data_IF_631817680308
#
_entry.id   IF_631817680308
#
_cell.length_a   1.000
_cell.length_b   1.000
_cell.length_c   1.000
_cell.angle_alpha   90.00
_cell.angle_beta   90.00
_cell.angle_gamma   90.00
#
_symmetry.space_group_name_H-M   'P 1'
#
loop_
_entity.id
_entity.type
_entity.pdbx_description
1 polymer ?
#
# COMPACT_ATOMS: atom_id res chain seq x y z
N UNK A 1 21.86 6.38 -4.35
CA UNK A 1 21.77 4.69 -3.88
C UNK A 1 21.94 4.27 -2.69
N UNK A 2 23.42 5.09 -1.73
CA UNK A 2 23.02 4.06 -0.66
C UNK A 2 22.10 4.43 0.35
N UNK A 3 21.49 5.54 0.31
CA UNK A 3 19.92 6.01 1.00
C UNK A 3 18.62 5.20 0.81
N UNK A 4 18.66 4.56 -0.74
CA UNK A 4 17.64 3.53 -1.14
C UNK A 4 17.76 2.22 -0.76
N UNK A 5 18.64 1.88 -0.78
CA UNK A 5 19.27 0.79 0.17
C UNK A 5 19.36 0.56 1.09
N UNK A 6 19.10 1.63 2.23
CA UNK A 6 18.86 1.55 3.62
C UNK A 6 17.74 1.52 4.05
N UNK A 7 16.74 1.82 3.07
CA UNK A 7 15.15 1.98 2.96
C UNK A 7 14.59 0.77 2.95
N UNK A 8 15.24 -0.18 2.04
CA UNK A 8 15.06 -1.63 1.79
C UNK A 8 15.39 -2.17 2.60
N UNK A 9 16.53 -2.35 3.17
CA UNK A 9 16.56 -3.32 4.35
C UNK A 9 15.49 -2.26 5.47
N UNK A 10 15.31 -1.78 5.88
CA UNK A 10 14.09 -1.18 6.77
C UNK A 10 13.39 -1.99 6.82
N UNK A 11 12.69 -1.85 5.05
CA UNK A 11 11.28 -2.06 4.98
C UNK A 11 10.60 -3.99 4.95
N UNK A 12 11.86 -4.30 4.15
CA UNK A 12 12.12 -5.87 3.68
C UNK A 12 13.18 -6.68 4.83
N UNK A 13 13.70 -5.92 5.43
CA UNK A 13 14.41 -7.21 6.25
C UNK A 13 15.42 -7.64 5.69
N UNK A 14 16.73 -7.87 5.83
CA UNK A 14 18.04 -8.53 5.43
C UNK A 14 17.57 -9.59 4.06
N UNK A 15 16.60 -10.18 3.94
CA UNK A 15 16.33 -11.35 2.98
C UNK A 15 16.48 -10.56 1.68
N UNK A 16 17.58 -11.11 1.08
CA UNK A 16 17.32 -10.71 -0.69
C UNK A 16 16.11 -11.48 -1.00
N UNK A 17 15.82 -12.39 -1.06
CA UNK A 17 14.06 -12.59 -1.73
C UNK A 17 13.20 -12.24 -1.63
N UNK A 18 13.07 -11.59 -0.57
CA UNK A 18 12.05 -10.21 0.01
C UNK A 18 12.06 -8.91 -0.76
N UNK A 19 13.13 -9.02 -1.39
CA UNK A 19 13.50 -7.21 -2.13
C UNK A 19 12.79 -6.96 -3.05
N UNK A 20 12.40 -5.91 -3.78
CA UNK A 20 11.87 -5.84 -5.12
C UNK A 20 12.90 -6.09 -6.28
N UNK A 21 12.38 -6.96 -7.35
CA UNK A 21 13.20 -7.82 -8.30
C UNK A 21 14.08 -6.11 -8.78
N UNK A 22 13.83 -5.13 -8.75
CA UNK A 22 14.48 -4.40 -9.74
C UNK A 22 15.32 -3.55 -9.06
N UNK A 23 15.22 -3.64 -7.76
CA UNK A 23 16.00 -2.53 -6.48
C UNK A 23 17.28 -4.12 -5.98
N UNK A 24 17.10 -4.80 -5.96
CA UNK A 24 18.03 -6.14 -5.33
C UNK A 24 19.55 -5.98 -5.93
N UNK A 25 19.60 -5.97 -7.04
CA UNK A 25 21.30 -5.10 -7.65
C UNK A 25 21.58 -3.91 -7.10
N UNK A 26 21.12 -2.96 -7.26
CA UNK A 26 21.32 -1.43 -6.27
C UNK A 26 21.74 -1.87 -4.85
N UNK A 27 20.89 -2.70 -4.20
CA UNK A 27 21.25 -3.13 -2.24
C UNK A 27 22.38 -3.94 -2.44
N UNK A 28 22.66 -5.01 -3.42
CA UNK A 28 23.70 -5.73 -3.68
C UNK A 28 25.25 -4.82 -3.68
N UNK A 29 25.04 -4.10 -4.37
CA UNK A 29 26.01 -3.21 -4.60
C UNK A 29 26.55 -2.45 -3.77
N UNK A 30 25.73 -1.66 -3.13
CA UNK A 30 25.52 -1.10 -2.22
C UNK A 30 26.43 -1.46 -0.40
N UNK A 31 26.04 -3.22 -1.14
CA UNK A 31 26.65 -3.77 0.61
C UNK A 31 28.18 -4.69 0.10
N UNK A 32 28.54 -4.06 -1.27
CA UNK A 32 29.78 -4.06 -1.34
C UNK A 32 31.24 -3.26 -1.43
N UNK A 33 30.14 -1.95 -0.97
CA UNK A 33 30.98 -0.57 -0.82
C UNK A 33 30.88 0.16 -0.27
N UNK A 34 29.88 -0.16 0.81
CA UNK A 34 29.26 0.86 2.34
C UNK A 34 29.49 0.32 3.04
N UNK A 35 30.43 0.10 3.97
CA UNK A 35 30.14 -0.37 5.73
C UNK A 35 28.94 0.15 6.62
N UNK A 36 28.41 1.07 6.43
CA UNK A 36 27.23 1.48 7.44
C UNK A 36 25.87 0.74 6.71
N UNK A 37 26.14 0.22 5.47
CA UNK A 37 25.22 -0.15 4.70
C UNK A 37 25.06 -1.74 4.88
N UNK A 38 25.89 -2.49 5.28
CA UNK A 38 26.62 -4.00 6.04
C UNK A 38 26.56 -3.86 7.31
N UNK A 39 26.80 -2.77 8.03
CA UNK A 39 26.05 -2.68 9.38
C UNK A 39 24.77 -2.88 9.63
N UNK A 40 23.49 -2.46 8.75
CA UNK A 40 22.30 -1.93 8.87
C UNK A 40 21.68 -3.60 8.30
N UNK A 41 22.36 -3.91 7.28
CA UNK A 41 21.86 -5.05 7.19
C UNK A 41 22.45 -6.67 8.35
N UNK A 42 23.50 -6.51 9.05
CA UNK A 42 23.83 -7.43 10.10
C UNK A 42 22.30 -7.30 11.19
N UNK A 43 22.38 -5.89 11.54
CA UNK A 43 21.44 -5.82 12.56
C UNK A 43 19.84 -5.97 12.01
N UNK A 44 19.40 -6.36 10.61
CA UNK A 44 18.43 -6.61 10.11
C UNK A 44 18.34 -8.18 9.99
N UNK A 45 19.24 -8.91 9.84
CA UNK A 45 19.36 -9.94 9.77
C UNK A 45 19.78 -10.32 11.24
N UNK A 46 20.12 -9.96 12.13
CA UNK A 46 19.82 -10.83 13.34
C UNK A 46 18.27 -10.03 14.21
N UNK A 47 17.59 -9.03 13.38
CA UNK A 47 16.21 -8.98 13.65
C UNK A 47 15.31 -10.11 13.35
N UNK A 48 15.96 -10.69 11.89
CA UNK A 48 14.86 -11.70 11.51
C UNK A 48 15.14 -12.59 11.90
N UNK A 49 16.22 -12.99 12.38
CA UNK A 49 16.74 -14.39 13.46
C UNK A 49 15.86 -14.89 14.41
N UNK A 50 15.79 -13.56 15.31
CA UNK A 50 15.11 -13.43 16.53
C UNK A 50 13.94 -14.02 16.27
N UNK A 51 13.07 -13.25 15.50
CA UNK A 51 11.82 -13.36 14.68
C UNK A 51 11.22 -14.71 14.07
N UNK A 52 12.05 -15.86 13.41
CA UNK A 52 12.46 -16.62 13.04
C UNK A 52 12.55 -17.63 14.13
N UNK A 53 13.24 -17.61 15.23
CA UNK A 53 13.23 -18.03 16.39
C UNK A 53 11.81 -18.05 17.15
N UNK A 54 11.17 -17.28 16.67
CA UNK A 54 9.72 -17.25 17.80
C UNK A 54 8.98 -18.59 17.48
N UNK A 55 7.94 -18.93 18.55
CA UNK A 55 6.97 -20.26 18.57
C UNK A 55 6.02 -19.71 17.20
N UNK A 56 5.93 -20.82 16.48
CA UNK A 56 4.52 -20.42 15.01
C UNK A 56 3.35 -21.48 16.16
N UNK A 57 2.43 -20.42 16.39
CA UNK A 57 1.17 -20.81 17.06
C UNK A 57 0.27 -20.90 15.96
N UNK A 58 -0.67 -22.03 16.37
CA UNK A 58 -1.17 -22.66 14.89
C UNK A 58 -2.89 -21.77 15.67
N UNK A 59 -3.77 -20.85 15.23
CA UNK A 59 -4.65 -20.20 15.15
C UNK A 59 -5.67 -21.55 15.60
N UNK A 60 -6.34 -21.68 16.99
CA UNK A 60 -7.97 -21.96 16.96
C UNK A 60 -8.47 -21.93 16.19
N UNK A 61 -9.26 -23.34 15.93
CA UNK A 61 -10.41 -23.35 14.89
C UNK A 61 -11.74 -21.88 15.45
N UNK A 62 -11.65 -21.83 17.01
CA UNK A 62 -12.57 -21.16 17.29
C UNK A 62 -12.02 -19.48 17.02
N UNK A 63 -10.94 -18.86 16.96
CA UNK A 63 -10.40 -17.76 16.71
C UNK A 63 -10.22 -17.53 15.50
N UNK A 64 -10.36 -18.60 14.58
CA UNK A 64 -10.54 -18.75 13.25
C UNK A 64 -11.64 -18.23 12.71
N UNK A 65 -12.99 -18.75 13.41
CA UNK A 65 -14.55 -18.78 13.05
C UNK A 65 -15.02 -17.12 13.83
N UNK A 66 -14.41 -16.58 14.64
CA UNK A 66 -14.73 -15.61 15.08
C UNK A 66 -14.20 -14.28 14.64
N UNK A 67 -12.85 -14.28 13.71
CA UNK A 67 -12.34 -13.24 13.33
C UNK A 67 -13.27 -13.30 11.27
N UNK A 68 -13.99 -14.61 11.40
CA UNK A 68 -14.69 -14.67 9.95
C UNK A 68 -15.91 -14.19 10.66
N UNK A 69 -16.47 -14.66 11.68
CA UNK A 69 -17.84 -14.23 11.52
C UNK A 69 -17.28 -12.36 11.64
N UNK A 70 -16.69 -12.00 12.47
CA UNK A 70 -16.37 -10.34 12.64
C UNK A 70 -15.69 -9.51 11.38
N UNK A 71 -15.37 -10.48 10.31
CA UNK A 71 -15.24 -10.10 8.74
C UNK A 71 -16.35 -10.00 7.79
N UNK A 72 -17.58 -10.57 8.63
CA UNK A 72 -18.75 -10.75 7.77
C UNK A 72 -19.77 -9.81 8.60
N UNK A 73 -19.36 -9.79 9.71
CA UNK A 73 -20.59 -8.90 10.29
C UNK A 73 -20.20 -7.51 10.54
N UNK A 74 -19.23 -7.53 9.93
CA UNK A 74 -19.10 -5.26 9.79
C UNK A 74 -19.10 -5.18 8.30
N UNK A 75 -20.13 -4.12 8.32
CA UNK A 75 -19.78 -3.42 6.81
C UNK A 75 -19.12 -2.39 7.26
N UNK A 76 -17.70 -2.93 6.92
CA UNK A 76 -16.23 -1.94 6.95
C UNK A 76 -15.18 -3.24 7.31
N UNK A 77 -14.97 -3.96 7.83
CA UNK A 77 -13.94 -4.77 8.02
C UNK A 77 -13.10 -5.16 7.21
N UNK A 78 -13.59 -5.53 6.10
CA UNK A 78 -12.60 -5.09 5.20
C UNK A 78 -12.63 -4.13 4.00
N UNK A 79 -13.62 -2.84 5.04
CA UNK A 79 -13.78 -1.45 4.35
C UNK A 79 -12.58 -0.93 3.88
N UNK A 80 -12.24 -0.66 2.14
CA UNK A 80 -11.60 0.55 2.19
C UNK A 80 -12.45 1.89 2.73
N UNK A 81 -11.04 2.42 3.23
CA UNK A 81 -11.58 3.56 4.08
C UNK A 81 -12.25 4.45 2.72
N UNK A 82 -13.02 4.02 2.22
CA UNK A 82 -14.10 5.07 1.11
C UNK A 82 -14.22 6.06 2.24
N UNK A 83 -13.46 7.36 1.80
CA UNK A 83 -13.37 8.78 2.70
C UNK A 83 -15.13 8.93 2.56
N UNK A 84 -15.45 9.25 4.20
CA UNK A 84 -16.09 9.72 4.53
C UNK A 84 -16.92 10.86 3.23
N UNK A 85 -17.91 10.66 2.25
CA UNK A 85 -18.17 11.44 1.05
C UNK A 85 -18.64 12.43 2.22
N UNK A 86 -17.85 13.56 2.24
CA UNK A 86 -17.30 14.60 2.54
C UNK A 86 -18.80 15.90 2.32
N UNK A 87 -19.79 15.70 2.88
CA UNK A 87 -20.84 16.71 2.05
C UNK A 87 -20.36 17.62 1.78
N UNK A 88 -21.08 18.16 0.73
CA UNK A 88 -21.06 19.05 0.00
C UNK A 88 -20.19 20.20 0.40
N UNK A 89 -21.24 20.72 1.99
CA UNK A 89 -21.11 21.99 2.93
C UNK A 89 -19.68 21.66 3.60
N UNK A 90 -19.29 20.62 3.79
CA UNK A 90 -18.03 20.50 4.64
C UNK A 90 -16.66 20.66 3.53
N UNK A 91 -16.92 20.16 2.78
CA UNK A 91 -15.83 21.02 1.13
C UNK A 91 -15.62 21.66 0.77
N UNK A 92 -17.15 22.58 0.91
CA UNK A 92 -17.36 24.10 0.35
C UNK A 92 -16.62 25.06 1.72
N UNK A 93 -16.39 24.11 3.00
CA UNK A 93 -15.89 25.19 4.42
C UNK A 93 -14.43 24.64 4.29
N UNK A 94 -13.96 23.87 3.81
CA UNK A 94 -13.06 23.07 4.33
C UNK A 94 -11.93 24.10 2.80
N UNK A 95 -12.81 24.03 1.80
CA UNK A 95 -11.75 24.59 0.56
C UNK A 95 -12.24 25.86 1.11
N UNK A 96 -13.19 26.69 1.46
CA UNK A 96 -13.37 28.21 2.07
C UNK A 96 -12.02 28.61 2.71
N UNK A 97 -12.03 27.42 3.77
CA UNK A 97 -11.16 27.53 5.33
C UNK A 97 -9.17 28.21 4.16
N UNK A 98 -9.44 27.14 3.18
CA UNK A 98 -8.09 27.23 2.48
C UNK A 98 -7.70 28.11 1.77
N UNK A 99 -9.01 28.53 1.33
CA UNK A 99 -8.66 30.10 -0.07
C UNK A 99 -8.99 31.50 0.95
N UNK A 100 -9.16 31.15 2.46
CA UNK A 100 -9.37 32.57 3.28
C UNK A 100 -7.74 32.92 4.02
N UNK A 101 -7.05 31.58 4.09
CA UNK A 101 -5.74 32.03 4.76
C UNK A 101 -4.61 32.41 3.93
N UNK A 102 -3.19 33.45 4.71
CA UNK A 102 -2.70 34.17 4.09
C UNK A 102 -1.50 32.91 3.45
N UNK A 103 -1.66 31.63 3.71
CA UNK A 103 -0.63 30.65 3.31
C UNK A 103 -0.79 30.50 1.28
N UNK A 104 -1.33 31.17 0.18
CA UNK A 104 -2.15 31.18 -0.84
C UNK A 104 -0.55 30.83 -1.98
N UNK A 105 0.24 30.23 -1.37
CA UNK A 105 1.26 30.43 -2.51
C UNK A 105 2.02 28.70 -2.35
N UNK A 106 2.35 27.98 -1.68
CA UNK A 106 2.81 26.81 -2.11
C UNK A 106 1.51 25.99 -2.09
N UNK A 107 0.70 26.15 -1.70
CA UNK A 107 -0.67 24.84 -1.45
C UNK A 107 -1.19 24.89 -2.81
N UNK A 108 -1.59 26.34 -3.92
CA UNK A 108 -2.39 26.09 -5.03
C UNK A 108 -1.35 25.08 -5.80
N UNK A 109 -0.02 25.22 -5.80
CA UNK A 109 0.61 24.38 -7.01
C UNK A 109 0.24 22.81 -6.80
N UNK A 110 0.27 22.35 -5.31
CA UNK A 110 0.38 20.98 -5.15
C UNK A 110 -1.62 20.44 -5.20
N UNK A 111 -2.38 21.73 -5.01
CA UNK A 111 -3.63 21.23 -5.76
C UNK A 111 -3.38 21.33 -7.08
N UNK A 112 -2.67 22.08 -8.15
CA UNK A 112 -2.57 22.24 -8.94
C UNK A 112 -2.45 20.99 -9.96
N UNK A 113 -1.28 20.19 -9.14
CA UNK A 113 -0.45 19.32 -10.02
C UNK A 113 -1.67 17.64 -10.00
N UNK A 114 -2.74 18.15 -8.22
CA UNK A 114 -3.10 16.57 -8.14
C UNK A 114 -4.15 16.86 -9.00
N UNK A 115 -4.95 18.22 -9.24
CA UNK A 115 -6.19 17.80 -10.63
C UNK A 115 -5.38 17.81 -11.63
N UNK A 116 -4.70 18.21 -12.13
CA UNK A 116 -4.09 17.95 -13.35
C UNK A 116 -3.59 16.14 -13.83
N UNK A 117 -2.75 15.98 -12.60
CA UNK A 117 -2.96 14.47 -12.77
C UNK A 117 -4.27 13.12 -12.81
N UNK A 118 -5.54 14.42 -11.93
CA UNK A 118 -7.02 13.13 -11.76
C UNK A 118 -7.02 13.37 -13.64
N UNK A 119 -7.08 14.67 -14.02
CA UNK A 119 -7.89 14.91 -15.41
C UNK A 119 -7.09 14.18 -16.47
N UNK A 120 -5.65 14.25 -16.36
CA UNK A 120 -5.11 13.62 -17.50
C UNK A 120 -5.32 12.18 -17.34
N UNK A 121 -5.32 11.47 -16.26
CA UNK A 121 -5.76 10.04 -16.19
C UNK A 121 -7.36 9.72 -16.07
N UNK A 122 -8.32 10.77 -15.82
CA UNK A 122 -9.72 10.52 -16.22
C UNK A 122 -9.73 10.66 -17.72
N UNK A 123 -8.98 11.42 -19.11
CA UNK A 123 -8.92 11.59 -20.10
C UNK A 123 -8.53 10.36 -20.77
N UNK A 124 -7.34 9.97 -20.69
CA UNK A 124 -6.52 8.98 -20.92
C UNK A 124 -7.17 7.44 -20.54
N UNK A 125 -8.10 7.11 -19.54
CA UNK A 125 -8.49 5.86 -19.52
C UNK A 125 -9.04 5.75 -20.09
N UNK A 126 -8.75 4.20 -20.91
CA UNK A 126 -9.57 3.62 -22.29
C UNK A 126 -10.93 3.16 -21.32
N UNK A 127 -12.05 3.00 -21.85
CA UNK A 127 -13.04 2.78 -21.30
C UNK A 127 -13.56 1.05 -20.94
N UNK A 128 -12.73 0.69 -22.43
CA UNK A 128 -12.96 -0.88 -22.64
C UNK A 128 -12.08 -1.67 -21.28
N UNK A 129 -10.88 -1.09 -20.55
CA UNK A 129 -10.03 -1.90 -20.11
C UNK A 129 -10.42 -1.95 -18.33
N UNK A 130 -10.94 -1.16 -18.29
CA UNK A 130 -11.47 -0.62 -16.58
C UNK A 130 -11.73 -2.13 -15.93
N UNK A 131 -12.88 -2.43 -16.68
CA UNK A 131 -13.38 -4.04 -16.00
C UNK A 131 -12.19 -5.18 -16.13
N UNK A 132 -11.47 -5.43 -17.32
CA UNK A 132 -10.57 -5.82 -17.33
C UNK A 132 -9.18 -6.28 -15.88
N UNK A 133 -8.51 -4.65 -16.32
CA UNK A 133 -7.74 -4.27 -15.29
C UNK A 133 -8.41 -4.35 -13.79
N UNK A 134 -9.81 -4.04 -13.65
CA UNK A 134 -10.06 -4.55 -12.04
C UNK A 134 -10.88 -6.07 -12.08
N UNK A 135 -10.61 -7.45 -13.04
CA UNK A 135 -10.44 -7.92 -12.83
C UNK A 135 -8.86 -9.08 -12.70
N UNK A 136 -7.83 -8.52 -12.99
CA UNK A 136 -6.97 -8.87 -13.39
C UNK A 136 -6.30 -8.88 -11.46
N UNK A 137 -6.76 -7.22 -11.39
CA UNK A 137 -6.08 -7.39 -9.84
C UNK A 137 -7.21 -7.77 -8.83
N UNK A 138 -8.35 -7.60 -9.03
CA UNK A 138 -8.98 -8.78 -7.85
C UNK A 138 -8.26 -10.27 -7.95
N UNK A 139 -8.16 -10.51 -9.40
CA UNK A 139 -7.05 -11.89 -9.81
C UNK A 139 -5.80 -12.19 -8.80
N UNK A 140 -5.15 -10.97 -9.04
CA UNK A 140 -3.91 -10.86 -8.26
C UNK A 140 -3.74 -10.48 -6.86
N UNK A 141 -4.84 -9.90 -6.06
CA UNK A 141 -4.67 -9.43 -4.85
C UNK A 141 -5.62 -10.84 -4.20
N UNK A 142 -6.43 -12.00 -4.69
CA UNK A 142 -7.16 -12.19 -4.20
C UNK A 142 -6.79 -14.00 -4.63
N UNK A 143 -6.18 -14.47 -5.57
CA UNK A 143 -5.84 -15.72 -6.36
C UNK A 143 -6.80 -15.83 -7.29
N UNK A 144 -6.95 -16.85 -7.98
CA UNK A 144 -7.36 -17.50 -8.82
C UNK A 144 -9.19 -18.21 -8.60
N UNK A 145 -8.97 -18.23 -7.35
CA UNK A 145 -10.13 -19.35 -6.66
C UNK A 145 -11.68 -18.19 -6.48
N UNK A 146 -11.39 -17.03 -6.41
CA UNK A 146 -12.39 -15.99 -6.15
C UNK A 146 -13.38 -15.88 -7.46
N UNK A 147 -13.90 -16.65 -8.03
CA UNK A 147 -14.55 -16.53 -8.55
C UNK A 147 -15.98 -16.00 -8.03
N UNK A 148 -16.29 -14.83 -7.90
CA UNK A 148 -17.94 -14.58 -7.42
C UNK A 148 -18.70 -15.28 -8.72
N UNK A 149 -19.55 -16.01 -8.00
CA UNK A 149 -20.37 -16.85 -8.71
C UNK A 149 -21.53 -15.69 -8.12
N UNK A 150 -22.85 -15.68 -9.28
CA UNK A 150 -23.39 -14.52 -8.80
C UNK A 150 -23.84 -13.41 -10.06
N UNK A 151 -24.37 -13.92 -11.35
CA UNK A 151 -25.05 -12.69 -11.98
C UNK A 151 -25.44 -13.72 -13.14
N UNK A 152 -26.88 -14.24 -12.56
CA UNK A 152 -27.74 -14.58 -12.98
C UNK A 152 -28.99 -14.89 -12.05
N UNK A 153 -29.97 -14.12 -11.41
CA UNK A 153 -31.17 -14.37 -11.29
C UNK A 153 -32.33 -13.04 -10.59
#
# INVERSE_FOLDING_TARGET
MKLRARQILKAYGANPARWPRGERAVVQEALSQDLPTVASQRRAATLDALLDAAPRYRASPALIARIRAAAESSPGAGGRRTPRALSREVWRETLAALFRGPVMRPASALAGAVALGVLVGALWAPAEDANAMAAEFVTLAFGHDFQVEGANE
#
